data_IF_059589659592
#
_entry.id   IF_059589659592
#
_cell.length_a   1.000
_cell.length_b   1.000
_cell.length_c   1.000
_cell.angle_alpha   90.00
_cell.angle_beta   90.00
_cell.angle_gamma   90.00
#
_symmetry.space_group_name_H-M   'P 1'
#
loop_
_entity.id
_entity.type
_entity.pdbx_description
1 polymer ?
#
# COMPACT_ATOMS: atom_id res chain seq x y z
N UNK A 1 -3.16 -24.21 -6.27
CA UNK A 1 -2.57 -23.67 -5.66
C UNK A 1 -2.69 -21.82 -5.73
N UNK A 2 -3.00 -21.28 -4.86
CA UNK A 2 -3.17 -19.72 -5.37
C UNK A 2 -1.87 -19.04 -6.17
N UNK A 3 -2.29 -18.00 -6.75
CA UNK A 3 -1.60 -17.19 -7.33
C UNK A 3 -1.51 -15.55 -6.98
N UNK A 4 -0.29 -15.12 -6.89
CA UNK A 4 -0.66 -13.45 -5.51
C UNK A 4 0.42 -13.16 -6.36
N UNK A 5 0.24 -11.54 -7.07
CA UNK A 5 1.34 -10.57 -7.41
C UNK A 5 1.36 -9.45 -6.50
N UNK A 6 2.90 -9.48 -6.13
CA UNK A 6 3.38 -8.42 -5.05
C UNK A 6 4.27 -7.41 -6.04
N UNK A 7 3.77 -6.18 -5.63
CA UNK A 7 4.77 -5.06 -6.13
C UNK A 7 5.73 -4.52 -5.19
N UNK A 8 6.88 -4.33 -5.48
CA UNK A 8 8.20 -4.38 -4.48
C UNK A 8 8.31 -5.32 -3.86
N UNK A 9 8.63 -6.30 -4.65
CA UNK A 9 8.44 -7.66 -4.49
C UNK A 9 10.17 -7.92 -3.75
N UNK A 10 11.34 -6.98 -4.22
CA UNK A 10 12.44 -7.32 -3.55
C UNK A 10 12.90 -6.61 -2.23
N UNK A 11 12.42 -6.11 -1.77
CA UNK A 11 12.76 -5.61 -0.63
C UNK A 11 11.56 -5.49 0.65
N UNK A 12 11.70 -5.30 1.74
CA UNK A 12 11.11 -4.53 2.76
C UNK A 12 9.91 -5.57 3.25
N UNK A 13 9.06 -5.05 3.52
CA UNK A 13 7.92 -6.02 3.32
C UNK A 13 7.09 -6.83 2.44
N UNK A 14 7.37 -6.22 0.87
CA UNK A 14 7.36 -6.97 -0.03
C UNK A 14 7.67 -8.41 -0.34
N UNK A 15 9.19 -8.53 -0.28
CA UNK A 15 9.89 -9.79 0.04
C UNK A 15 9.74 -10.50 1.16
N UNK A 16 9.26 -9.91 2.79
CA UNK A 16 8.46 -10.66 3.62
C UNK A 16 7.53 -11.01 3.51
N UNK A 17 6.41 -10.77 2.62
CA UNK A 17 5.53 -11.11 2.34
C UNK A 17 5.62 -12.26 1.18
N UNK A 18 6.65 -11.87 0.24
CA UNK A 18 6.41 -13.04 -1.06
C UNK A 18 7.29 -14.42 0.24
N UNK A 19 8.21 -14.13 0.70
CA UNK A 19 8.90 -15.24 1.46
C UNK A 19 7.42 -16.44 2.13
N UNK A 20 6.82 -15.57 3.21
CA UNK A 20 5.66 -15.83 3.80
C UNK A 20 4.55 -16.44 2.94
N UNK A 21 4.42 -16.36 1.90
CA UNK A 21 2.93 -16.78 0.83
C UNK A 21 3.44 -17.59 0.41
N UNK A 22 4.54 -18.03 -0.17
CA UNK A 22 5.80 -18.76 -0.76
C UNK A 22 5.97 -20.17 -0.12
N UNK A 23 6.03 -20.06 1.74
CA UNK A 23 5.88 -20.90 2.07
C UNK A 23 4.75 -21.87 2.62
N UNK A 24 3.78 -20.57 2.55
CA UNK A 24 2.82 -21.00 2.87
C UNK A 24 2.06 -22.02 1.18
N UNK A 25 3.01 -22.29 0.44
CA UNK A 25 2.65 -23.14 -1.08
C UNK A 25 2.00 -22.10 -2.18
N UNK A 26 1.81 -20.89 -2.33
CA UNK A 26 1.33 -19.74 -3.28
C UNK A 26 2.93 -19.88 -4.06
N UNK A 27 1.97 -19.92 -5.73
CA UNK A 27 2.90 -19.41 -6.78
C UNK A 27 3.06 -17.25 -6.45
N UNK A 28 4.05 -17.19 -6.39
CA UNK A 28 4.04 -15.63 -6.19
C UNK A 28 4.89 -14.90 -7.56
N UNK A 29 4.20 -14.06 -8.22
CA UNK A 29 4.87 -13.22 -9.44
C UNK A 29 5.07 -11.40 -8.27
N UNK A 30 6.60 -12.01 -8.44
CA UNK A 30 7.14 -10.26 -7.86
C UNK A 30 7.20 -9.18 -8.77
N UNK A 31 6.80 -8.36 -8.65
CA UNK A 31 7.35 -6.91 -9.30
C UNK A 31 8.20 -5.97 -8.29
N UNK A 32 9.40 -5.75 -9.19
CA UNK A 32 10.32 -4.95 -8.78
C UNK A 32 10.47 -3.91 -9.81
N UNK A 33 11.70 -2.90 -9.45
CA UNK A 33 12.54 -2.63 -10.58
C UNK A 33 13.87 -3.48 -10.76
N UNK A 34 13.95 -4.61 -9.84
CA UNK A 34 15.10 -5.51 -9.65
C UNK A 34 14.40 -6.79 -8.68
N UNK A 35 15.11 -7.62 -9.16
CA UNK A 35 15.55 -9.22 -8.94
C UNK A 35 14.22 -9.58 -8.00
N UNK A 36 13.04 -9.47 -9.39
CA UNK A 36 11.83 -10.22 -9.15
C UNK A 36 11.15 -10.84 -11.31
N UNK A 37 10.61 -11.28 -10.90
CA UNK A 37 9.50 -12.02 -12.57
C UNK A 37 9.58 -11.04 -13.26
N UNK A 38 9.23 -9.95 -12.90
CA UNK A 38 8.69 -8.68 -13.54
C UNK A 38 9.50 -7.53 -13.01
N UNK A 39 10.55 -7.05 -14.16
CA UNK A 39 11.15 -5.73 -13.80
C UNK A 39 10.03 -4.55 -14.69
N UNK A 40 9.87 -3.40 -13.94
CA UNK A 40 8.89 -2.22 -14.78
C UNK A 40 9.21 -1.26 -13.48
N UNK A 41 9.45 0.78 -13.52
CA UNK A 41 9.56 1.19 -13.15
C UNK A 41 8.33 1.61 -12.97
N UNK A 42 7.45 1.65 -12.03
CA UNK A 42 5.95 2.14 -11.48
C UNK A 42 6.07 3.62 -11.61
N UNK A 43 7.18 4.70 -11.52
CA UNK A 43 6.81 6.20 -11.52
C UNK A 43 6.90 6.31 -12.84
N UNK A 44 6.80 5.55 -13.90
CA UNK A 44 5.95 6.16 -15.97
C UNK A 44 5.28 5.15 -16.04
N UNK A 45 4.30 6.49 -16.96
CA UNK A 45 3.36 5.63 -17.40
C UNK A 45 3.23 4.39 -17.83
N UNK A 46 4.20 4.43 -18.88
CA UNK A 46 4.66 3.26 -20.22
C UNK A 46 4.96 1.64 -18.71
N UNK A 47 6.16 2.14 -17.73
CA UNK A 47 6.52 1.33 -17.46
C UNK A 47 5.35 0.78 -16.14
N UNK A 48 4.25 1.15 -16.17
CA UNK A 48 3.21 1.18 -15.40
C UNK A 48 2.06 -0.28 -16.14
N UNK A 49 2.15 0.74 -17.33
CA UNK A 49 1.64 -0.92 -18.76
C UNK A 49 2.28 -1.86 -18.93
N UNK A 50 3.41 -1.75 -19.10
CA UNK A 50 4.25 -3.03 -19.59
C UNK A 50 4.19 -4.20 -18.01
N UNK A 51 4.32 -3.48 -16.88
CA UNK A 51 4.22 -3.99 -15.92
C UNK A 51 2.68 -5.28 -15.51
N UNK A 52 1.42 -4.39 -16.02
CA UNK A 52 0.60 -5.15 -16.22
C UNK A 52 0.21 -5.67 -17.55
N UNK A 53 0.32 -5.51 -18.68
CA UNK A 53 0.69 -6.41 -19.87
C UNK A 53 1.85 -7.99 -19.45
N UNK A 54 2.67 -7.12 -18.84
CA UNK A 54 3.82 -8.63 -18.30
C UNK A 54 2.84 -9.34 -17.40
N UNK A 55 2.41 -8.88 -15.98
CA UNK A 55 1.39 -9.86 -15.20
C UNK A 55 0.43 -10.49 -15.97
N UNK A 56 -0.05 -9.84 -16.79
CA UNK A 56 -1.23 -10.79 -17.74
C UNK A 56 -0.63 -11.92 -18.00
N UNK A 57 0.41 -12.03 -18.95
CA UNK A 57 0.80 -13.00 -20.27
C UNK A 57 1.53 -13.91 -18.88
N UNK A 58 1.79 -13.73 -17.68
CA UNK A 58 2.55 -14.70 -16.53
C UNK A 58 1.52 -15.51 -15.60
N UNK A 59 0.04 -14.77 -15.84
CA UNK A 59 -1.03 -15.13 -14.95
C UNK A 59 -2.48 -14.89 -15.72
N UNK A 60 -2.59 -15.79 -16.80
CA UNK A 60 -3.76 -15.61 -17.87
C UNK A 60 -4.94 -16.52 -17.17
N UNK A 61 -4.40 -17.11 -16.39
CA UNK A 61 -5.76 -17.93 -15.29
C UNK A 61 -6.70 -16.99 -14.58
N UNK A 62 -5.67 -16.21 -14.38
CA UNK A 62 -6.18 -15.20 -13.02
C UNK A 62 -5.31 -15.36 -12.09
N UNK A 63 -5.91 -14.18 -11.21
CA UNK A 63 -5.06 -14.04 -9.77
C UNK A 63 -5.97 -13.90 -8.25
N UNK A 64 -5.64 -14.79 -7.32
CA UNK A 64 -6.24 -15.10 -6.31
C UNK A 64 -5.70 -13.78 -5.04
N UNK A 65 -4.60 -13.00 -5.31
CA UNK A 65 -4.54 -12.04 -4.60
C UNK A 65 -3.35 -11.21 -5.24
N UNK A 66 -3.41 -10.13 -4.60
CA UNK A 66 -2.68 -8.61 -5.41
C UNK A 66 -1.91 -7.83 -3.77
N UNK A 67 -0.48 -7.35 -3.52
CA UNK A 67 -0.14 -6.64 -3.00
C UNK A 67 0.56 -5.30 -3.51
N UNK A 68 -0.40 -4.25 -3.54
CA UNK A 68 0.56 -3.13 -4.14
C UNK A 68 1.48 -2.88 -2.70
N UNK A 69 2.20 -3.06 -2.70
CA UNK A 69 3.88 -2.51 -1.93
C UNK A 69 4.73 -1.79 -2.45
N UNK A 70 4.85 -1.43 -3.68
CA UNK A 70 5.96 -0.59 -4.23
C UNK A 70 5.84 0.80 -3.67
N UNK A 71 6.83 1.30 -2.77
CA UNK A 71 6.82 2.30 -2.13
C UNK A 71 7.86 2.66 -2.25
N UNK A 72 8.71 4.10 -2.18
CA UNK A 72 9.66 5.21 -1.83
C UNK A 72 9.26 6.12 -0.91
N UNK A 73 10.33 6.52 -0.01
CA UNK A 73 10.61 7.99 0.71
C UNK A 73 11.32 8.88 -0.31
N UNK A 74 11.26 9.91 0.14
CA UNK A 74 12.93 11.18 -0.39
C UNK A 74 11.74 12.05 -1.52
N UNK A 75 12.11 12.27 -2.68
CA UNK A 75 12.16 12.96 -3.63
C UNK A 75 9.92 12.97 -4.36
N UNK A 76 9.94 14.71 -3.89
CA UNK A 76 8.39 14.59 -3.69
C UNK A 76 7.38 14.03 -5.24
N UNK A 77 7.38 14.83 -6.14
CA UNK A 77 7.32 14.37 -7.07
C UNK A 77 7.03 12.31 -7.56
N UNK A 78 8.80 12.06 -7.88
CA UNK A 78 8.59 10.93 -8.05
C UNK A 78 7.66 9.68 -6.53
N UNK A 79 7.66 10.66 -5.44
CA UNK A 79 6.75 9.40 -4.11
C UNK A 79 5.66 9.84 -4.55
N UNK A 80 5.15 10.27 -5.12
CA UNK A 80 3.64 10.40 -5.36
C UNK A 80 3.46 10.11 -6.67
N UNK A 81 3.86 9.64 -8.18
CA UNK A 81 4.52 8.91 -9.00
C UNK A 81 4.04 7.28 -8.59
N UNK A 82 5.13 6.91 -7.34
CA UNK A 82 4.73 5.58 -7.36
C UNK A 82 3.93 5.03 -6.45
N UNK A 83 4.01 5.87 -5.01
CA UNK A 83 3.24 5.70 -4.10
C UNK A 83 1.85 5.41 -4.29
N UNK A 84 1.17 6.68 -5.42
CA UNK A 84 -0.18 6.37 -5.76
C UNK A 84 -0.53 6.11 -7.37
N UNK A 85 0.11 6.64 -7.89
CA UNK A 85 0.19 6.28 -9.28
C UNK A 85 0.27 5.34 -9.84
N UNK A 86 1.06 4.65 -9.21
CA UNK A 86 1.78 3.33 -9.74
C UNK A 86 1.18 2.38 -8.66
N UNK A 87 0.36 2.45 -7.69
CA UNK A 87 -0.38 1.19 -6.63
C UNK A 87 -1.70 1.74 -7.45
N UNK A 88 -2.12 2.50 -7.88
CA UNK A 88 -3.44 2.66 -8.42
C UNK A 88 -3.30 2.20 -10.21
N UNK A 89 -2.32 1.86 -10.47
CA UNK A 89 -2.18 1.24 -12.07
C UNK A 89 -1.92 -0.23 -11.54
N UNK A 90 -0.96 -0.46 -10.68
CA UNK A 90 -0.86 -2.10 -10.18
C UNK A 90 -2.24 -2.51 -9.60
N UNK A 91 -3.11 -2.14 -8.84
CA UNK A 91 -4.76 -2.19 -8.26
C UNK A 91 -5.77 -2.19 -9.54
N UNK A 92 -5.93 -1.18 -10.52
CA UNK A 92 -6.96 -1.09 -11.22
C UNK A 92 -6.27 -2.20 -12.68
N UNK A 93 -5.06 -1.78 -12.91
CA UNK A 93 -4.42 -2.60 -13.91
C UNK A 93 -4.61 -4.16 -14.17
N UNK A 94 -4.73 -4.63 -12.54
CA UNK A 94 -4.93 -6.42 -12.89
C UNK A 94 -6.07 -6.75 -12.03
N UNK A 95 -6.57 -5.51 -11.43
CA UNK A 95 -8.50 -5.56 -11.23
C UNK A 95 -8.68 -7.03 -12.53
N UNK A 96 -8.67 -7.03 -13.53
CA UNK A 96 -9.92 -7.82 -14.32
C UNK A 96 -9.09 -9.73 -14.03
N UNK A 97 -7.55 -9.47 -13.78
CA UNK A 97 -7.11 -11.13 -13.02
C UNK A 97 -7.46 -11.42 -12.42
N UNK A 98 -8.17 -10.53 -11.02
CA UNK A 98 -8.37 -10.60 -10.22
C UNK A 98 -9.52 -11.19 -10.31
N UNK A 99 -10.31 -10.97 -10.86
CA UNK A 99 -12.33 -11.34 -10.83
C UNK A 99 -12.10 -12.36 -12.03
N UNK A 100 -11.21 -13.24 -12.34
CA UNK A 100 -11.01 -14.65 -12.76
C UNK A 100 -10.46 -15.40 -11.71
N UNK A 101 -9.60 -15.17 -10.73
CA UNK A 101 -9.04 -15.85 -9.48
C UNK A 101 -10.46 -15.98 -8.48
N UNK A 102 -10.00 -17.05 -7.84
CA UNK A 102 -10.76 -17.24 -6.38
C UNK A 102 -10.39 -16.87 -5.29
N UNK A 103 -11.38 -16.73 -4.70
CA UNK A 103 -11.33 -15.60 -3.41
C UNK A 103 -10.76 -14.35 -3.24
N UNK A 104 -10.72 -13.83 -4.40
CA UNK A 104 -9.68 -12.62 -4.82
C UNK A 104 -9.40 -11.59 -4.04
N UNK A 105 -8.20 -11.25 -3.37
CA UNK A 105 -8.25 -10.05 -2.35
C UNK A 105 -7.41 -9.45 -2.74
N UNK A 106 -7.14 -8.24 -2.86
CA UNK A 106 -5.99 -7.03 -3.03
C UNK A 106 -6.12 -6.17 -1.97
N UNK A 107 -4.96 -5.76 -1.14
CA UNK A 107 -4.28 -4.98 -0.29
C UNK A 107 -3.00 -4.13 -0.98
N UNK A 108 -3.84 -2.65 -0.79
CA UNK A 108 -2.95 -1.54 -0.41
C UNK A 108 -1.95 -1.26 0.46
N UNK A 109 -0.42 -0.92 0.69
CA UNK A 109 0.11 -0.83 1.48
C UNK A 109 0.23 1.18 1.57
N UNK A 110 -0.43 1.49 2.97
CA UNK A 110 -0.58 3.11 3.34
C UNK A 110 0.24 3.47 4.23
N UNK A 111 -0.41 4.07 4.95
CA UNK A 111 0.92 4.16 6.25
C UNK A 111 0.07 4.84 7.52
N UNK A 112 0.57 4.85 8.91
CA UNK A 112 0.30 5.40 9.72
C UNK A 112 0.40 6.95 9.50
N UNK A 113 1.70 7.83 8.82
CA UNK A 113 1.60 8.87 8.33
C UNK A 113 0.69 9.57 7.56
N UNK A 114 -0.49 8.77 7.68
CA UNK A 114 -1.94 9.46 7.09
C UNK A 114 -2.35 9.72 8.14
N UNK A 115 -2.12 9.83 9.64
CA UNK A 115 -3.29 10.54 10.62
C UNK A 115 -2.29 11.20 11.81
N UNK A 116 -0.67 10.52 11.23
CA UNK A 116 0.27 11.48 12.32
C UNK A 116 0.76 12.69 12.21
N UNK A 117 0.68 12.81 10.68
CA UNK A 117 1.65 14.01 10.55
C UNK A 117 0.63 15.58 10.64
N UNK A 118 0.96 15.79 11.45
CA UNK A 118 0.15 17.39 11.93
C UNK A 118 -0.01 18.08 10.39
N UNK A 119 -0.74 18.83 10.55
CA UNK A 119 -1.10 19.82 9.30
C UNK A 119 -1.21 19.54 7.60
N UNK A 120 -1.37 17.98 7.79
CA UNK A 120 -1.49 17.83 6.34
C UNK A 120 -2.34 18.18 5.57
N UNK A 121 -2.17 18.70 4.69
CA UNK A 121 -3.32 20.07 3.74
C UNK A 121 -4.16 18.72 2.65
N UNK A 122 -5.35 19.14 3.23
CA UNK A 122 -6.57 17.63 2.37
C UNK A 122 -6.82 18.54 0.93
N UNK A 123 -6.59 19.43 0.77
CA UNK A 123 -6.62 19.92 -0.67
C UNK A 123 -5.48 19.22 -1.69
N UNK A 124 -4.48 19.02 -0.98
CA UNK A 124 -2.85 17.98 -1.40
C UNK A 124 -3.39 17.08 -2.49
N UNK A 125 -4.21 16.18 -0.73
CA UNK A 125 -5.29 14.81 -1.07
C UNK A 125 -6.02 14.93 -2.02
N UNK A 126 -6.45 15.70 -2.12
CA UNK A 126 -7.65 15.76 -2.78
C UNK A 126 -7.44 16.09 -4.32
N UNK A 127 -6.12 16.74 -4.85
CA UNK A 127 -5.56 16.87 -5.94
C UNK A 127 -5.02 15.38 -6.47
N UNK A 128 -4.45 14.79 -5.47
CA UNK A 128 -4.01 13.57 -5.69
C UNK A 128 -4.85 12.72 -6.37
N UNK A 129 -5.89 12.58 -5.47
CA UNK A 129 -7.29 11.61 -5.68
C UNK A 129 -8.35 11.68 -6.54
N UNK A 130 -8.07 13.03 -6.88
CA UNK A 130 -8.51 13.30 -8.33
C UNK A 130 -8.20 12.47 -9.57
N UNK A 131 -6.64 11.88 -9.72
CA UNK A 131 -6.24 11.16 -10.43
C UNK A 131 -5.53 11.87 -11.97
N UNK A 132 -5.69 13.06 -12.00
CA UNK A 132 -4.82 13.79 -13.06
C UNK A 132 -3.30 14.06 -12.65
N UNK A 133 -2.45 13.02 -12.89
CA UNK A 133 -0.70 13.42 -12.45
C UNK A 133 -0.33 14.48 -12.50
N UNK A 134 -0.30 15.10 -13.77
CA UNK A 134 0.83 15.83 -14.03
C UNK A 134 0.08 17.36 -12.97
N UNK A 135 -0.89 17.53 -12.79
CA UNK A 135 -1.58 18.62 -12.12
C UNK A 135 -1.18 18.04 -10.45
N UNK A 136 -1.36 16.64 -10.38
CA UNK A 136 -0.62 16.35 -8.69
C UNK A 136 0.88 16.39 -8.55
N UNK A 137 1.64 16.21 -9.87
CA UNK A 137 2.97 15.92 -9.81
C UNK A 137 3.37 17.66 -9.19
N UNK A 138 2.54 19.11 -9.84
CA UNK A 138 2.79 20.06 -9.94
C UNK A 138 2.22 20.47 -8.53
N UNK A 139 1.04 19.96 -7.99
CA UNK A 139 0.72 20.58 -6.81
C UNK A 139 1.63 19.95 -5.69
N UNK A 140 2.09 18.61 -5.99
CA UNK A 140 2.89 18.21 -4.77
C UNK A 140 4.13 19.24 -4.80
N UNK A 141 5.08 19.35 -6.33
CA UNK A 141 6.37 20.37 -6.18
C UNK A 141 6.02 21.44 -5.59
N UNK A 142 5.00 21.81 -5.28
CA UNK A 142 4.44 23.23 -4.97
C UNK A 142 4.92 23.43 -2.94
N UNK A 143 4.19 22.10 -2.49
CA UNK A 143 3.75 21.55 -1.74
C UNK A 143 5.42 21.75 -0.59
N UNK A 144 5.28 21.73 0.60
CA UNK A 144 6.42 21.30 1.75
C UNK A 144 6.48 20.10 1.83
N UNK A 145 8.02 19.52 0.87
CA UNK A 145 8.38 17.91 0.62
C UNK A 145 7.63 17.09 1.88
N UNK A 146 7.72 17.65 3.56
CA UNK A 146 7.56 16.56 4.59
C UNK A 146 6.08 15.89 3.74
N UNK A 147 5.23 16.91 3.41
CA UNK A 147 3.60 16.10 3.11
C UNK A 147 3.66 15.44 1.63
N UNK A 148 4.34 14.82 1.22
CA UNK A 148 4.27 14.72 -0.13
C UNK A 148 4.15 12.82 0.11
N UNK A 149 4.72 12.01 0.49
CA UNK A 149 4.61 11.02 1.15
C UNK A 149 3.30 10.41 2.13
N UNK A 150 2.78 11.31 3.21
CA UNK A 150 1.46 11.28 3.59
C UNK A 150 0.10 11.34 2.98
N UNK A 151 0.62 12.77 2.22
CA UNK A 151 -1.04 12.68 1.26
C UNK A 151 -0.35 11.70 0.27
N UNK A 152 -0.03 11.65 -0.88
CA UNK A 152 -0.15 10.10 -1.31
C UNK A 152 -0.59 9.10 -0.99
N UNK A 153 -0.28 9.03 1.04
CA UNK A 153 -0.78 7.22 1.51
C UNK A 153 -1.75 7.90 1.93
N UNK A 154 -2.49 8.50 2.09
CA UNK A 154 -3.72 9.24 2.36
C UNK A 154 -4.94 8.92 0.89
N UNK A 155 -4.53 9.60 0.15
CA UNK A 155 -5.13 9.31 -1.24
C UNK A 155 -5.15 8.10 -1.46
N UNK A 156 -4.21 6.78 -1.56
CA UNK A 156 -4.50 5.80 -1.82
C UNK A 156 -5.13 4.90 -0.38
N UNK A 157 -5.27 5.23 0.72
CA UNK A 157 -6.50 4.43 1.86
C UNK A 157 -7.72 5.45 1.18
N UNK A 158 -7.64 6.61 1.34
CA UNK A 158 -9.39 7.06 0.26
C UNK A 158 -9.72 6.52 -0.96
N UNK A 159 -8.93 6.47 -2.06
CA UNK A 159 -8.91 5.89 -2.94
C UNK A 159 -9.16 4.06 -2.68
N UNK A 160 -9.01 3.16 -2.25
CA UNK A 160 -9.26 1.78 -1.79
C UNK A 160 -10.93 2.20 -0.70
N UNK A 161 -11.07 3.40 0.31
CA UNK A 161 -12.18 3.01 1.11
C UNK A 161 -13.43 3.31 -0.17
N UNK A 162 -13.46 4.14 -0.87
CA UNK A 162 -14.39 4.59 -2.23
C UNK A 162 -14.47 3.28 -3.39
N UNK A 163 -13.22 2.52 -3.63
CA UNK A 163 -13.41 1.33 -4.57
C UNK A 163 -13.67 0.32 -4.04
N UNK A 164 -13.67 -0.11 -2.97
CA UNK A 164 -13.84 -1.47 -2.45
C UNK A 164 -15.33 -1.78 -2.39
N UNK A 165 -16.02 -0.63 -2.12
CA UNK A 165 -17.63 -1.47 -2.23
C UNK A 165 -18.80 -1.20 -3.35
N UNK A 166 -17.97 -0.98 -4.24
CA UNK A 166 -18.34 -0.56 -5.97
C UNK A 166 -18.60 -1.99 -6.59
N UNK A 167 -19.56 -1.86 -7.37
CA UNK A 167 -19.63 -3.47 -8.35
C UNK A 167 -18.65 -3.74 -9.11
N UNK A 168 -17.44 -3.55 -9.33
CA UNK A 168 -16.27 -3.68 -10.12
C UNK A 168 -15.25 -4.20 -8.78
N UNK A 169 -15.15 -4.06 -7.85
CA UNK A 169 -14.67 -4.79 -6.48
C UNK A 169 -15.20 -5.94 -6.52
N UNK A 170 -15.78 -5.39 -4.88
CA UNK A 170 -17.05 -6.50 -4.00
C UNK A 170 -18.06 -7.38 -5.32
N UNK A 171 -18.93 -6.51 -5.82
CA UNK A 171 -19.43 -6.91 -6.45
C UNK A 171 -19.05 -7.40 -7.68
N UNK A 172 -17.75 -7.79 -8.03
CA UNK A 172 -17.05 -8.96 -9.03
C UNK A 172 -16.01 -10.12 -8.13
N UNK A 173 -16.58 -9.90 -6.73
CA UNK A 173 -15.78 -11.04 -5.93
C UNK A 173 -14.84 -10.40 -5.28
N UNK A 174 -14.19 -9.03 -5.85
CA UNK A 174 -12.85 -8.98 -5.29
C UNK A 174 -12.93 -7.92 -3.77
N UNK A 175 -12.30 -8.65 -2.54
CA UNK A 175 -12.08 -8.16 -1.81
C UNK A 175 -11.09 -6.85 -1.52
N UNK A 176 -11.20 -5.87 -1.71
CA UNK A 176 -9.93 -4.50 -1.63
C UNK A 176 -9.89 -4.00 0.05
N UNK A 177 -8.43 -4.15 0.43
CA UNK A 177 -8.63 -3.24 1.97
C UNK A 177 -7.10 -2.36 1.69
N UNK A 178 -6.65 -2.07 2.65
CA UNK A 178 -5.24 -1.19 2.73
C UNK A 178 -4.82 -1.51 4.21
N UNK A 179 -3.41 -1.52 4.38
CA UNK A 179 -2.62 -1.48 6.02
C UNK A 179 -1.99 0.10 5.77
N UNK A 180 -2.08 0.10 7.47
CA UNK A 180 -1.47 1.44 7.25
C UNK A 180 -0.09 0.86 8.52
N UNK A 181 0.70 0.84 7.93
CA UNK A 181 1.81 0.08 9.13
C UNK A 181 3.04 1.25 9.48
N UNK A 182 3.46 1.09 10.77
CA UNK A 182 4.32 2.22 11.51
C UNK A 182 5.42 1.82 10.97
N UNK A 183 6.35 2.60 11.81
CA UNK A 183 7.95 2.75 11.51
C UNK A 183 8.20 0.87 11.78
N UNK A 184 8.61 0.57 10.39
CA UNK A 184 8.86 -1.03 10.29
C UNK A 184 10.33 -1.00 10.05
N UNK A 185 11.20 -1.71 10.39
CA UNK A 185 12.71 -2.26 10.62
C UNK A 185 12.79 -2.68 8.87
N UNK A 186 13.28 -1.87 7.61
CA UNK A 186 13.32 -1.66 6.31
C UNK A 186 13.95 -1.29 6.16
N UNK A 187 14.66 -1.53 4.47
CA UNK A 187 15.69 -0.59 3.96
C UNK A 187 15.51 0.78 4.43
N UNK A 188 14.49 1.47 3.69
CA UNK A 188 13.32 2.54 3.78
C UNK A 188 14.04 3.44 5.05
N UNK A 189 13.90 2.41 6.02
CA UNK A 189 13.44 2.83 7.88
C UNK A 189 14.87 2.95 8.38
N UNK A 190 15.59 2.18 7.80
CA UNK A 190 17.13 1.90 8.98
C UNK A 190 17.31 2.99 9.17
N UNK A 191 17.76 4.22 8.42
CA UNK A 191 18.29 5.37 8.83
C UNK A 191 17.88 5.94 9.79
N UNK A 192 16.54 5.98 9.75
CA UNK A 192 15.82 6.93 10.57
C UNK A 192 15.09 6.03 11.91
N UNK A 193 15.39 5.04 12.01
CA UNK A 193 15.05 4.07 13.17
C UNK A 193 15.27 5.62 14.93
N UNK A 194 16.72 5.09 14.69
CA UNK A 194 17.32 5.88 16.07
C UNK A 194 16.86 7.40 16.25
N UNK A 195 16.50 8.43 15.30
CA UNK A 195 15.67 9.67 15.44
C UNK A 195 14.15 9.44 15.59
N UNK A 196 13.83 8.35 15.16
CA UNK A 196 12.83 8.40 15.58
C UNK A 196 12.17 8.00 16.76
N UNK A 197 12.80 7.02 17.10
CA UNK A 197 12.39 6.47 18.52
C UNK A 197 13.43 7.80 19.95
N UNK A 198 14.26 8.59 19.17
CA UNK A 198 14.71 9.47 19.70
C UNK A 198 13.70 10.63 20.71
N UNK A 199 12.94 10.35 19.80
CA UNK A 199 11.76 11.96 20.00
C UNK A 199 10.03 11.23 20.22
N UNK A 200 9.85 10.68 21.60
CA UNK A 200 8.63 9.52 21.87
C UNK A 200 7.59 10.80 22.19
N UNK A 201 7.91 11.71 22.55
CA UNK A 201 7.08 12.70 22.72
C UNK A 201 6.23 13.49 21.74
N UNK A 202 7.09 13.36 20.44
CA UNK A 202 6.57 13.96 19.13
C UNK A 202 5.81 12.72 18.19
N UNK A 203 6.54 11.73 18.10
CA UNK A 203 6.32 10.22 17.57
C UNK A 203 6.10 9.35 18.52
N UNK A 204 5.21 8.90 19.30
CA UNK A 204 5.33 7.67 19.98
C UNK A 204 4.94 6.48 20.15
N UNK A 205 5.80 5.04 19.87
CA UNK A 205 5.65 3.95 19.47
C UNK A 205 5.21 3.11 20.78
N UNK A 206 4.01 3.19 20.98
CA UNK A 206 4.02 2.16 22.84
C UNK A 206 4.33 1.22 22.66
N UNK A 207 4.58 0.13 21.78
CA UNK A 207 4.77 -0.93 22.03
C UNK A 207 6.49 -1.04 22.37
N UNK A 208 7.07 0.32 22.08
CA UNK A 208 8.55 0.34 22.13
C UNK A 208 9.80 -0.29 21.41
N UNK A 209 9.29 -0.71 20.49
CA UNK A 209 9.93 -0.86 19.23
C UNK A 209 9.49 -1.02 17.68
N UNK A 210 10.67 -0.63 16.81
CA UNK A 210 9.89 -1.10 15.02
C UNK A 210 9.44 -1.90 15.34
N UNK A 211 8.34 -2.20 14.35
CA UNK A 211 7.82 -3.61 13.78
C UNK A 211 8.62 -4.18 12.74
N UNK A 212 8.57 -5.65 12.80
CA UNK A 212 9.78 -6.17 11.50
C UNK A 212 8.61 -6.71 10.70
N UNK A 213 8.98 -6.64 9.15
CA UNK A 213 8.59 -6.73 7.78
C UNK A 213 8.07 -8.25 7.84
N UNK A 214 8.14 -9.45 8.68
CA UNK A 214 7.44 -10.71 8.70
C UNK A 214 5.85 -10.27 9.46
N UNK A 215 5.84 -9.43 10.76
CA UNK A 215 4.85 -9.48 11.37
C UNK A 215 3.88 -8.49 10.16
N UNK A 216 4.29 -7.60 9.72
CA UNK A 216 3.21 -6.98 7.98
C UNK A 216 2.50 -8.29 7.34
N UNK A 217 4.08 -8.79 6.99
CA UNK A 217 3.55 -10.02 6.41
C UNK A 217 2.56 -10.73 6.61
N UNK A 218 2.67 -11.48 7.91
CA UNK A 218 1.46 -12.11 8.37
C UNK A 218 0.40 -11.44 8.64
N UNK A 219 0.04 -10.10 8.84
CA UNK A 219 -1.14 -9.48 8.22
C UNK A 219 -1.68 -9.48 6.80
N UNK A 220 -0.37 -9.37 6.11
CA UNK A 220 -0.88 -9.50 4.79
C UNK A 220 -1.63 -10.77 4.41
N UNK A 221 -0.94 -12.03 4.51
CA UNK A 221 -0.89 -13.30 4.44
C UNK A 221 -2.65 -13.64 4.83
N UNK A 222 -3.05 -13.19 6.08
CA UNK A 222 -4.08 -13.12 6.53
C UNK A 222 -5.36 -12.21 5.56
N UNK A 223 -5.18 -10.69 5.39
CA UNK A 223 -5.99 -10.67 4.41
C UNK A 223 -6.38 -10.98 3.18
N UNK A 224 -5.45 -11.45 2.72
CA UNK A 224 -5.12 -12.46 1.38
C UNK A 224 -5.63 -13.70 1.18
N UNK A 225 -6.51 -14.51 2.72
CA UNK A 225 -6.68 -15.23 3.02
C UNK A 225 -8.19 -15.57 2.78
N UNK A 226 -8.80 -16.44 2.93
CA UNK A 226 -10.29 -16.65 3.01
C UNK A 226 -10.52 -16.26 4.27
N UNK A 227 -10.09 -16.27 5.45
CA UNK A 227 -10.40 -16.31 6.95
C UNK A 227 -10.39 -14.46 7.35
N UNK A 228 -10.25 -13.86 6.18
CA UNK A 228 -10.25 -12.13 6.49
C UNK A 228 -12.01 -12.01 5.05
N UNK A 229 -12.44 -13.07 5.07
CA UNK A 229 -13.65 -13.29 3.94
C UNK A 229 -14.52 -12.01 4.73
N UNK A 230 -14.96 -11.07 5.56
CA UNK A 230 -15.53 -10.60 5.53
C UNK A 230 -15.07 -8.71 5.98
N UNK A 231 -13.77 -8.52 5.37
CA UNK A 231 -12.97 -7.21 5.31
C UNK A 231 -12.93 -6.97 4.19
N UNK A 232 -13.78 -5.79 3.81
CA UNK A 232 -14.01 -5.45 2.21
C UNK A 232 -13.75 -3.38 2.94
N UNK A 233 -12.70 -2.92 2.44
CA UNK A 233 -13.09 -1.11 2.36
C UNK A 233 -12.07 -0.95 3.77
N UNK A 234 -11.40 -2.18 4.39
CA UNK A 234 -10.54 -1.31 5.64
C UNK A 234 -9.20 -0.74 5.26
N UNK A 235 -9.37 0.23 6.13
CA UNK A 235 -7.52 0.46 6.55
C UNK A 235 -7.10 0.10 8.17
N UNK A 236 -6.87 -0.88 7.68
CA UNK A 236 -5.78 -1.63 9.06
C UNK A 236 -4.88 -1.02 9.74
N UNK A 237 -4.65 -0.17 10.42
CA UNK A 237 -3.24 -0.07 11.35
C UNK A 237 -2.63 -1.17 11.97
N UNK A 238 -1.49 -1.09 11.67
CA UNK A 238 -0.31 -1.96 12.13
C UNK A 238 0.63 -0.95 12.90
N UNK A 239 0.75 -0.65 13.83
CA UNK A 239 1.54 0.69 13.93
C UNK A 239 2.40 0.82 15.63
N UNK A 240 2.05 -0.11 16.18
CA UNK A 240 2.82 -0.77 17.11
C UNK A 240 1.63 0.47 18.44
N UNK A 241 1.17 0.90 18.09
CA UNK A 241 -0.52 1.72 18.91
C UNK A 241 0.13 3.60 18.73
N UNK A 242 0.93 3.81 17.56
CA UNK A 242 1.13 5.23 17.51
C UNK A 242 -0.41 5.58 16.94
N UNK A 243 -0.55 5.45 15.89
CA UNK A 243 -1.96 6.01 15.55
C UNK A 243 -3.13 6.04 17.02
N UNK A 244 -3.02 5.12 17.66
CA UNK A 244 -4.26 4.80 18.87
C UNK A 244 -4.08 6.40 20.16
N UNK A 245 -2.40 6.50 19.93
CA UNK A 245 -1.82 7.37 21.15
C UNK A 245 -2.22 8.98 20.47
N UNK A 246 -1.96 8.87 19.20
CA UNK A 246 -2.22 10.65 18.93
C UNK A 246 -3.31 10.96 18.77
N UNK A 247 -4.50 10.07 18.13
CA UNK A 247 -5.68 10.41 17.83
C UNK A 247 -6.61 9.71 19.18
N UNK A 248 -6.74 9.41 19.77
CA UNK A 248 -7.27 8.97 21.47
C UNK A 248 -8.75 8.96 20.85
N UNK A 249 -9.40 9.43 20.66
CA UNK A 249 -10.77 10.13 20.59
C UNK A 249 -11.15 10.33 19.10
N UNK A 250 -10.35 10.42 18.28
CA UNK A 250 -10.61 10.72 17.29
C UNK A 250 -10.63 9.80 16.12
N UNK A 251 -10.89 8.31 16.08
CA UNK A 251 -11.47 6.94 15.54
C UNK A 251 -11.61 6.01 16.92
N UNK A 252 -13.15 5.78 16.28
CA UNK A 252 -13.87 5.63 15.07
C UNK A 252 -15.03 7.13 15.23
N UNK A 253 -15.26 7.56 14.17
CA UNK A 253 -15.52 8.65 14.08
C UNK A 253 -16.90 8.39 13.90
N UNK A 254 -17.94 9.21 14.54
CA UNK A 254 -18.89 9.02 14.33
C UNK A 254 -19.17 9.81 12.71
N UNK A 255 -20.81 9.34 12.57
CA UNK A 255 -20.99 9.74 11.11
C UNK A 255 -21.90 11.17 11.16
N UNK A 256 -21.62 12.53 10.71
CA UNK A 256 -21.87 13.55 10.63
C UNK A 256 -23.82 13.10 10.05
#
# INVERSE_FOLDING_TARGET
>A
MRTICITGSAGGIGAATRDRLEKEGARVIGVDVRDAEVIADLATPTGRDAMVAAVTDLCRDGLDGLVAAAGIMGDQPLVVAINYFGAIATLDGLRPLLARGTDASAVAISSNSTTTTPGLPIDLVDVILAGDEAEALAATSRAPGVFAYPAAKLALARWVRRHAPQPAWIGAGIRLNAIAPGVIETPMTKNDLEFIFSIPDVFPVPIGRPGRPDEIASLLAYLLSPDAGFFCGSVVFADGGTDAAVRTDDYPTPRA
#
